data_IF_881513569576
#
_entry.id   IF_881513569576
#
_cell.length_a   1.000
_cell.length_b   1.000
_cell.length_c   1.000
_cell.angle_alpha   90.00
_cell.angle_beta   90.00
_cell.angle_gamma   90.00
#
_symmetry.space_group_name_H-M   'P 1'
#
loop_
_entity.id
_entity.type
_entity.pdbx_description
1 polymer ?
#
# COMPACT_ATOMS: atom_id res chain seq x y z
N UNK A 1 25.19 1.89 6.29
CA UNK A 1 23.49 2.20 7.03
C UNK A 1 22.69 0.96 5.61
N UNK A 2 22.63 0.10 6.73
CA UNK A 2 21.65 -1.10 6.10
C UNK A 2 20.11 -0.86 6.49
N UNK A 3 19.40 0.31 5.84
CA UNK A 3 18.07 0.77 5.73
C UNK A 3 17.29 0.54 4.67
N UNK A 4 17.79 -0.61 3.96
CA UNK A 4 16.59 -0.38 3.27
C UNK A 4 15.47 -1.65 3.57
N UNK A 5 14.06 -1.25 3.36
CA UNK A 5 13.03 -2.19 3.17
C UNK A 5 13.21 -2.88 2.35
N UNK A 6 13.40 -4.18 3.21
CA UNK A 6 13.39 -5.11 2.21
C UNK A 6 12.06 -6.66 2.06
N UNK A 7 11.47 -5.89 2.79
CA UNK A 7 10.34 -6.83 2.72
C UNK A 7 8.67 -5.58 3.91
N UNK A 8 7.94 -6.42 4.08
CA UNK A 8 6.76 -5.96 4.73
C UNK A 8 6.83 -6.24 6.15
N UNK A 9 7.97 -6.93 6.80
CA UNK A 9 8.63 -6.80 8.04
C UNK A 9 9.52 -5.62 8.18
N UNK A 10 9.94 -5.20 7.76
CA UNK A 10 10.91 -4.32 7.62
C UNK A 10 10.18 -2.79 8.71
N UNK A 11 8.57 -2.81 8.26
CA UNK A 11 7.47 -1.93 8.64
C UNK A 11 7.35 -1.57 9.98
N UNK A 12 7.87 -2.65 11.12
CA UNK A 12 8.22 -2.63 12.20
C UNK A 12 9.06 -1.09 12.95
N UNK A 13 10.31 -1.40 12.22
CA UNK A 13 11.13 -0.15 12.51
C UNK A 13 10.63 1.02 11.96
N UNK A 14 9.93 1.48 11.21
CA UNK A 14 8.90 2.64 11.09
C UNK A 14 7.99 3.26 12.04
N UNK A 15 6.96 2.07 12.60
CA UNK A 15 6.30 2.69 13.29
C UNK A 15 6.46 2.32 14.69
N UNK A 16 6.45 3.30 15.45
CA UNK A 16 6.27 3.13 17.26
C UNK A 16 5.16 2.65 18.10
N UNK A 17 5.38 2.42 19.39
CA UNK A 17 4.24 1.80 19.76
C UNK A 17 3.19 2.74 19.78
N UNK A 18 2.00 2.23 20.28
CA UNK A 18 0.78 3.20 20.11
C UNK A 18 0.79 3.89 21.27
N UNK A 19 1.80 3.18 22.38
CA UNK A 19 1.37 3.92 23.88
C UNK A 19 2.63 5.24 23.60
N UNK A 20 3.98 5.35 22.78
CA UNK A 20 4.09 6.43 22.24
C UNK A 20 4.12 7.40 21.24
N UNK A 21 3.22 6.78 20.08
CA UNK A 21 2.47 7.77 18.96
C UNK A 21 1.37 7.40 18.62
N UNK A 22 0.45 8.34 19.58
CA UNK A 22 -0.89 7.60 19.08
C UNK A 22 -1.55 7.65 17.61
N UNK A 23 -2.91 7.16 17.23
CA UNK A 23 -2.97 7.05 15.76
C UNK A 23 -3.11 8.38 15.05
N UNK A 24 -3.73 9.56 15.30
CA UNK A 24 -3.54 10.72 14.92
C UNK A 24 -2.55 11.42 14.59
N UNK A 25 -1.16 10.81 15.07
CA UNK A 25 0.23 11.65 15.07
C UNK A 25 0.73 10.87 13.71
N UNK A 26 0.23 9.53 13.23
CA UNK A 26 0.65 8.65 12.11
C UNK A 26 0.60 9.45 10.94
N UNK A 27 1.69 9.59 10.12
CA UNK A 27 1.07 10.79 9.01
C UNK A 27 0.08 9.52 7.98
N UNK A 28 -0.59 9.92 7.15
CA UNK A 28 -1.61 9.57 6.06
C UNK A 28 -0.77 8.78 5.07
N UNK A 29 -0.91 7.06 5.16
CA UNK A 29 0.68 6.42 4.46
C UNK A 29 -0.75 5.36 3.93
N UNK A 30 -0.25 5.62 2.12
CA UNK A 30 -0.92 3.68 1.62
C UNK A 30 0.36 3.10 1.40
N UNK A 31 -0.28 1.92 1.59
CA UNK A 31 1.05 0.64 1.63
C UNK A 31 0.78 -0.23 0.96
N UNK A 32 1.27 -0.11 -0.47
CA UNK A 32 1.03 -0.99 -2.20
C UNK A 32 1.85 -2.05 -1.89
N UNK A 33 1.16 -3.18 -2.41
CA UNK A 33 1.43 -4.98 -2.26
C UNK A 33 1.16 -5.44 -3.09
N UNK A 34 1.89 -6.20 -3.93
CA UNK A 34 1.50 -7.04 -5.27
C UNK A 34 0.33 -7.66 -4.91
N UNK A 35 0.01 -8.49 -3.77
CA UNK A 35 -0.97 -9.25 -3.13
C UNK A 35 -2.09 -9.19 -2.29
N UNK A 36 -3.42 -9.53 -2.67
CA UNK A 36 -4.03 -9.66 -1.30
C UNK A 36 -3.53 -10.05 0.07
N UNK A 37 -2.99 -11.21 -0.05
CA UNK A 37 -2.26 -12.25 1.07
C UNK A 37 -0.95 -11.21 1.69
N UNK A 38 -0.08 -10.26 1.51
CA UNK A 38 0.65 -9.17 1.61
C UNK A 38 -0.31 -7.96 1.82
N UNK A 39 -1.49 -7.60 1.77
CA UNK A 39 -2.07 -6.54 2.26
C UNK A 39 -2.42 -6.58 3.45
N UNK A 40 -2.67 -8.21 3.83
CA UNK A 40 -3.05 -8.65 4.88
C UNK A 40 -1.90 -8.77 5.90
N UNK A 41 -0.78 -9.27 5.10
CA UNK A 41 0.25 -9.14 6.24
C UNK A 41 1.17 -8.17 6.61
N UNK A 42 0.58 -6.87 5.76
CA UNK A 42 1.00 -5.81 6.03
C UNK A 42 0.16 -4.82 7.64
N UNK A 43 -1.15 -5.75 7.26
CA UNK A 43 -1.66 -5.25 9.04
C UNK A 43 -1.41 -5.86 9.92
N UNK A 44 -1.35 -6.99 9.90
CA UNK A 44 -0.64 -7.89 11.08
C UNK A 44 0.71 -7.01 11.86
N UNK A 45 1.72 -6.98 10.93
CA UNK A 45 2.83 -5.91 11.18
C UNK A 45 2.69 -4.89 11.65
N UNK A 46 2.15 -4.51 11.44
CA UNK A 46 1.55 -2.63 11.84
C UNK A 46 0.96 -3.01 13.04
N UNK A 47 -0.41 -3.78 13.30
CA UNK A 47 -0.85 -4.29 14.37
C UNK A 47 0.67 -4.74 15.71
N UNK A 48 1.17 -5.66 15.32
CA UNK A 48 2.49 -6.03 16.23
C UNK A 48 3.13 -5.13 16.94
N UNK A 49 3.63 -3.86 15.71
CA UNK A 49 5.12 -3.07 15.75
C UNK A 49 4.00 -2.10 16.98
N UNK A 50 2.39 -2.13 16.83
CA UNK A 50 1.83 -0.97 17.39
C UNK A 50 1.45 -1.57 19.02
N UNK A 51 1.35 -3.21 19.08
CA UNK A 51 1.40 -3.23 20.60
C UNK A 51 -0.25 -3.25 20.53
N UNK A 52 -0.58 -3.59 19.16
CA UNK A 52 -2.30 -4.13 18.94
C UNK A 52 -2.50 -5.38 18.35
N UNK A 53 -1.85 -6.16 18.60
CA UNK A 53 -1.98 -7.74 17.27
C UNK A 53 -3.10 -7.69 16.85
N UNK A 54 -4.59 -7.92 17.59
CA UNK A 54 -5.94 -8.38 17.26
C UNK A 54 -6.22 -7.26 16.39
N UNK A 55 -6.14 -6.09 16.26
CA UNK A 55 -6.48 -5.17 15.35
C UNK A 55 -6.01 -5.18 13.95
N UNK A 56 -5.18 -6.19 13.68
CA UNK A 56 -5.09 -6.76 12.28
C UNK A 56 -5.89 -6.87 11.97
N UNK A 57 -6.96 -7.75 12.37
CA UNK A 57 -8.49 -8.32 12.05
C UNK A 57 -9.72 -7.55 12.04
N UNK A 58 -9.24 -6.43 12.78
CA UNK A 58 -10.20 -5.32 12.84
C UNK A 58 -10.61 -4.95 11.79
N UNK A 59 -12.10 -5.20 11.38
CA UNK A 59 -12.43 -4.15 9.38
C UNK A 59 -12.63 -2.46 9.99
N UNK A 60 -12.83 -2.04 10.94
CA UNK A 60 -12.98 -0.84 11.39
C UNK A 60 -11.59 -0.36 12.65
N UNK A 61 -10.51 -0.51 12.26
CA UNK A 61 -9.33 -0.27 12.87
C UNK A 61 -9.17 1.43 12.68
N UNK A 62 -8.88 2.06 14.11
CA UNK A 62 -8.31 3.04 14.20
C UNK A 62 -7.04 3.26 13.30
N UNK A 63 -6.36 2.14 12.98
CA UNK A 63 -4.68 2.49 12.98
C UNK A 63 -4.77 2.16 11.18
N UNK A 64 -5.25 1.13 10.87
CA UNK A 64 -4.68 0.35 9.25
C UNK A 64 -6.11 -0.23 8.81
N UNK A 65 -6.33 -0.07 7.52
CA UNK A 65 -7.51 -0.73 6.99
C UNK A 65 -7.26 -1.17 5.62
N UNK A 66 -7.65 -2.46 5.04
CA UNK A 66 -7.19 -2.99 3.77
C UNK A 66 -8.46 -2.27 3.01
N UNK A 67 -7.45 -2.12 1.42
CA UNK A 67 -8.40 -1.90 0.57
C UNK A 67 -8.06 -3.15 -0.36
N UNK A 68 -8.91 -3.62 -1.38
CA UNK A 68 -8.73 -4.60 -2.28
C UNK A 68 -9.46 -5.00 -3.35
N UNK A 69 -9.44 -5.02 -4.51
CA UNK A 69 -10.54 -5.31 -5.68
C UNK A 69 -11.34 -5.90 -5.04
N UNK A 70 -11.69 -7.51 -4.44
CA UNK A 70 -12.51 -8.02 -3.99
C UNK A 70 -13.22 -8.15 -2.89
N UNK A 71 -12.87 -6.46 -2.16
CA UNK A 71 -13.20 -6.26 -0.72
C UNK A 71 -15.09 -5.60 -0.82
N UNK A 72 -15.38 -6.14 -0.16
CA UNK A 72 -17.09 -5.27 -0.50
C UNK A 72 -17.38 -4.08 -0.76
N UNK A 73 -18.26 -3.93 -1.50
CA UNK A 73 -18.48 -2.60 -2.10
C UNK A 73 -18.76 -1.21 -1.01
N UNK A 74 -19.12 -1.40 -0.33
CA UNK A 74 -18.99 -0.80 1.21
C UNK A 74 -18.50 -0.78 1.64
N UNK A 75 -17.35 -1.33 2.09
CA UNK A 75 -16.14 -1.63 2.66
C UNK A 75 -15.11 -0.84 2.14
N UNK A 76 -15.33 -0.64 0.60
CA UNK A 76 -14.15 0.00 0.22
C UNK A 76 -14.27 1.60 -0.01
N UNK A 77 -16.25 1.81 -0.22
CA UNK A 77 -16.41 3.23 -0.23
C UNK A 77 -16.37 4.08 1.75
N UNK A 78 -16.31 3.30 3.03
CA UNK A 78 -16.18 3.54 3.75
C UNK A 78 -14.71 3.89 4.25
N UNK A 79 -13.97 2.69 4.01
CA UNK A 79 -12.55 2.88 3.47
C UNK A 79 -11.62 4.27 3.23
N UNK A 80 -12.39 4.73 2.06
CA UNK A 80 -11.58 5.44 1.38
C UNK A 80 -12.52 7.44 2.13
N UNK A 81 -13.74 7.25 2.39
CA UNK A 81 -14.53 7.88 3.13
C UNK A 81 -13.57 8.36 4.36
N UNK A 82 -13.66 7.68 5.11
CA UNK A 82 -12.43 7.69 6.24
C UNK A 82 -11.30 7.53 6.17
N UNK A 83 -10.36 7.32 5.69
CA UNK A 83 -9.19 7.64 5.49
C UNK A 83 -9.54 9.47 4.51
N UNK A 84 -9.93 10.03 3.87
CA UNK A 84 -10.02 11.19 3.35
C UNK A 84 -10.87 11.92 4.58
N UNK A 85 -11.11 11.49 5.64
CA UNK A 85 -11.71 12.13 6.86
C UNK A 85 -10.75 12.17 8.08
N UNK A 86 -9.57 11.10 7.31
CA UNK A 86 -8.62 11.30 8.74
C UNK A 86 -9.12 10.08 9.86
N UNK A 87 -9.74 9.54 10.08
CA UNK A 87 -10.56 8.88 10.97
C UNK A 87 -9.34 7.21 11.19
N UNK A 88 -8.53 7.61 10.29
CA UNK A 88 -7.75 6.16 10.40
C UNK A 88 -6.19 6.57 9.60
N UNK A 89 -5.05 6.41 9.63
CA UNK A 89 -4.13 7.15 9.33
C UNK A 89 -3.38 6.05 8.01
N UNK A 90 -3.12 4.58 8.51
CA UNK A 90 -2.70 3.88 7.00
C UNK A 90 -3.85 2.82 6.27
N UNK A 91 -3.74 2.57 4.92
CA UNK A 91 -4.30 2.19 3.98
C UNK A 91 -3.25 0.88 3.60
N UNK A 92 -3.65 -0.21 3.82
CA UNK A 92 -2.72 -1.42 3.28
C UNK A 92 -4.04 -1.39 1.68
N UNK A 93 -3.15 -1.65 0.73
CA UNK A 93 -3.80 -1.90 -0.55
C UNK A 93 -3.11 -2.44 -1.63
N UNK A 94 -3.65 -3.05 -2.59
CA UNK A 94 -3.01 -3.04 -4.01
C UNK A 94 -3.67 -2.37 -5.14
N UNK A 95 -2.95 -2.12 -6.37
CA UNK A 95 -2.57 -1.10 -6.71
C UNK A 95 -4.41 -1.07 -7.02
N UNK A 96 -5.14 -1.34 -6.90
CA UNK A 96 -6.79 -1.38 -7.23
C UNK A 96 -6.99 0.16 -6.74
N UNK A 97 -6.83 0.67 -5.78
CA UNK A 97 -7.13 1.98 -5.20
C UNK A 97 -5.44 2.90 -5.65
N UNK A 98 -6.80 3.65 -6.98
CA UNK A 98 -5.47 4.01 -7.78
C UNK A 98 -4.73 5.45 -6.72
N UNK A 99 -3.79 5.86 -7.48
CA UNK A 99 -3.20 6.67 -6.74
C UNK A 99 -3.20 8.00 -6.59
N UNK A 100 -4.92 8.43 -6.94
CA UNK A 100 -5.36 9.75 -6.32
C UNK A 100 -5.35 10.01 -5.17
N UNK A 101 -5.53 8.82 -4.49
CA UNK A 101 -5.65 9.02 -2.85
C UNK A 101 -4.18 9.11 -2.35
N UNK A 102 -2.92 9.16 -2.96
CA UNK A 102 -2.04 9.62 -2.51
C UNK A 102 -1.29 10.59 -2.39
N UNK A 103 -1.97 12.13 -2.92
CA UNK A 103 -1.47 13.19 -2.97
C UNK A 103 -1.83 13.85 -1.25
N UNK A 104 -2.32 13.01 -0.65
CA UNK A 104 -2.62 13.42 0.87
C UNK A 104 -1.60 13.01 1.95
N UNK A 105 -0.70 12.16 1.24
CA UNK A 105 0.07 11.64 2.45
C UNK A 105 1.70 11.34 1.63
N UNK A 106 2.50 9.71 2.30
CA UNK A 106 3.24 9.00 2.71
C UNK A 106 2.54 7.89 1.54
N UNK A 107 3.56 7.42 0.38
CA UNK A 107 3.19 6.07 0.06
C UNK A 107 4.70 5.36 0.08
N UNK A 108 4.15 3.91 0.20
CA UNK A 108 5.18 3.13 0.25
C UNK A 108 5.00 1.80 -0.16
N UNK A 109 5.69 1.58 -1.46
CA UNK A 109 5.60 0.65 -2.36
C UNK A 109 6.60 -0.54 -2.41
N UNK A 110 5.67 -1.74 -1.96
CA UNK A 110 6.29 -3.13 -1.97
C UNK A 110 6.57 -4.05 -3.59
N UNK A 111 7.62 -3.58 -4.09
CA UNK A 111 7.50 -3.88 -6.17
C UNK A 111 8.41 -5.03 -5.66
N UNK A 112 8.11 -6.07 -6.27
CA UNK A 112 9.13 -7.40 -6.71
C UNK A 112 10.05 -7.28 -8.09
N UNK A 113 11.08 -7.20 -7.84
CA UNK A 113 12.06 -7.11 -9.45
C UNK A 113 11.78 -8.51 -10.55
N UNK A 114 11.44 -9.49 -9.89
CA UNK A 114 10.75 -10.52 -10.61
C UNK A 114 9.42 -11.45 -9.71
N UNK A 115 8.64 -11.56 -10.55
CA UNK A 115 7.07 -12.09 -10.46
C UNK A 115 7.15 -13.03 -11.03
N UNK A 116 6.69 -14.34 -10.12
CA UNK A 116 6.09 -15.12 -10.68
C UNK A 116 4.86 -14.72 -11.78
N UNK A 117 4.59 -15.02 -13.32
CA UNK A 117 3.62 -15.12 -13.85
C UNK A 117 3.72 -13.70 -13.85
N UNK A 118 4.55 -12.50 -14.14
CA UNK A 118 4.78 -11.17 -13.93
C UNK A 118 5.38 -10.93 -15.08
N UNK A 119 5.04 -9.41 -15.95
CA UNK A 119 6.16 -8.55 -16.88
C UNK A 119 7.63 -8.30 -16.44
N UNK A 120 8.42 -9.31 -16.27
CA UNK A 120 9.66 -9.29 -15.82
C UNK A 120 10.94 -8.76 -16.30
N UNK A 121 10.75 -8.03 -17.72
CA UNK A 121 11.39 -7.32 -18.75
C UNK A 121 10.51 -6.10 -19.76
N UNK A 122 11.44 -5.34 -20.19
CA UNK A 122 10.21 -4.30 -21.06
C UNK A 122 9.65 -4.78 -22.44
N UNK A 123 10.34 -5.85 -22.98
CA UNK A 123 9.60 -6.43 -23.67
C UNK A 123 8.29 -7.28 -23.75
N UNK A 124 7.76 -7.35 -22.61
CA UNK A 124 7.09 -8.23 -21.82
C UNK A 124 5.55 -7.17 -22.09
N UNK A 125 5.82 -5.69 -22.25
CA UNK A 125 4.47 -4.66 -22.37
C UNK A 125 4.82 -4.12 -23.93
N UNK A 126 3.51 -4.38 -24.17
CA UNK A 126 2.80 -4.06 -25.71
C UNK A 126 2.59 -2.56 -25.30
N UNK A 127 2.98 -1.39 -26.60
CA UNK A 127 2.50 -0.48 -26.33
C UNK A 127 0.92 0.00 -26.70
N UNK A 128 0.65 0.76 -26.01
CA UNK A 128 -0.80 1.11 -25.86
C UNK A 128 -1.66 -0.11 -25.60
N UNK A 129 -1.33 -1.58 -24.86
CA UNK A 129 -1.95 -2.51 -24.35
C UNK A 129 -2.75 -1.97 -23.11
N UNK A 130 -3.74 -2.46 -22.69
CA UNK A 130 -4.12 -2.46 -21.21
C UNK A 130 -3.61 -3.00 -20.61
N UNK A 131 -3.75 -2.09 -19.29
CA UNK A 131 -2.35 -2.58 -17.82
C UNK A 131 -3.71 -2.53 -17.01
N UNK A 132 -3.13 -4.20 -16.38
CA UNK A 132 -4.16 -4.47 -14.61
C UNK A 132 -2.97 -3.25 -13.83
N UNK A 133 -3.91 -3.81 -12.49
CA UNK A 133 -3.17 -3.80 -11.43
C UNK A 133 -1.92 -4.13 -11.30
N UNK A 134 -1.07 -5.32 -11.75
CA UNK A 134 -0.54 -6.10 -11.57
C UNK A 134 0.55 -5.73 -12.52
N UNK A 135 0.60 -5.61 -13.82
CA UNK A 135 1.20 -4.74 -14.89
C UNK A 135 2.10 -3.49 -14.62
N UNK A 136 0.84 -2.75 -13.71
CA UNK A 136 1.55 -1.42 -12.88
C UNK A 136 2.34 -1.70 -11.84
N UNK A 137 2.37 -2.71 -11.13
CA UNK A 137 3.27 -3.16 -10.50
C UNK A 137 4.51 -3.42 -11.08
N UNK A 138 4.24 -4.37 -12.06
CA UNK A 138 5.54 -5.26 -12.81
C UNK A 138 6.54 -4.22 -13.54
N UNK A 139 5.84 -2.87 -14.06
CA UNK A 139 6.16 -1.43 -14.52
C UNK A 139 6.90 -0.87 -13.44
N UNK A 140 6.26 -0.78 -11.92
CA UNK A 140 6.96 0.26 -11.49
C UNK A 140 8.12 -0.72 -11.12
N UNK A 141 8.11 -1.88 -10.92
CA UNK A 141 9.51 -2.66 -10.36
C UNK A 141 10.49 -1.93 -11.83
N UNK A 142 10.13 -1.93 -13.00
CA UNK A 142 11.17 -1.65 -13.86
C UNK A 142 11.79 -1.01 -14.16
N UNK A 143 10.75 0.03 -13.93
CA UNK A 143 10.60 1.59 -14.44
C UNK A 143 12.26 2.31 -13.60
N UNK A 144 13.13 2.52 -14.50
CA UNK A 144 14.56 3.76 -14.22
C UNK A 144 13.77 5.50 -14.11
N UNK A 145 12.50 5.86 -14.21
CA UNK A 145 12.39 6.96 -13.66
C UNK A 145 11.83 7.28 -12.08
N UNK A 146 11.65 8.72 -12.11
CA UNK A 146 11.27 8.94 -11.04
C UNK A 146 10.03 8.84 -10.31
N UNK A 147 9.78 8.20 -9.75
CA UNK A 147 8.56 7.58 -8.85
C UNK A 147 6.99 8.38 -8.85
N UNK A 148 7.93 9.40 -8.36
CA UNK A 148 6.75 10.79 -8.35
C UNK A 148 5.88 11.31 -10.09
N UNK A 149 6.87 11.23 -10.47
CA UNK A 149 6.73 11.79 -12.15
C UNK A 149 5.46 10.04 -12.79
N UNK A 150 6.30 9.40 -12.24
CA UNK A 150 5.52 7.89 -12.52
C UNK A 150 3.88 7.93 -12.02
N UNK A 151 3.97 8.44 -11.06
CA UNK A 151 2.53 8.26 -10.22
C UNK A 151 1.99 9.68 -10.34
N UNK A 152 2.43 10.79 -10.73
CA UNK A 152 1.73 11.90 -11.18
C UNK A 152 0.91 11.74 -12.55
N UNK A 153 1.46 10.99 -13.61
CA UNK A 153 0.99 11.20 -15.13
C UNK A 153 -0.48 9.82 -14.72
N UNK A 154 -0.76 8.58 -13.83
CA UNK A 154 -1.82 8.25 -13.75
C UNK A 154 -2.81 9.03 -12.54
N UNK A 155 -3.20 10.12 -12.59
CA UNK A 155 -3.89 10.90 -11.54
C UNK A 155 -4.92 11.46 -12.58
N UNK A 156 -4.89 11.11 -13.80
CA UNK A 156 -6.14 11.74 -14.92
C UNK A 156 -7.63 11.50 -14.50
#
# INVERSE_FOLDING_TARGET
MEGLLQSCADLSNLYAPASEVPNDQVPPTLIYSGTRRKTGKVLEVLAAARGTPDDASNARSKLARRYHSCTGKNDKTLCVEDFGNERFPVVSCTMALGMGMASRGLAIIFVEKNRFDGKNNLSAFEEGGSQDDNDRMDALALTPICLRIALAIDNQ
#
